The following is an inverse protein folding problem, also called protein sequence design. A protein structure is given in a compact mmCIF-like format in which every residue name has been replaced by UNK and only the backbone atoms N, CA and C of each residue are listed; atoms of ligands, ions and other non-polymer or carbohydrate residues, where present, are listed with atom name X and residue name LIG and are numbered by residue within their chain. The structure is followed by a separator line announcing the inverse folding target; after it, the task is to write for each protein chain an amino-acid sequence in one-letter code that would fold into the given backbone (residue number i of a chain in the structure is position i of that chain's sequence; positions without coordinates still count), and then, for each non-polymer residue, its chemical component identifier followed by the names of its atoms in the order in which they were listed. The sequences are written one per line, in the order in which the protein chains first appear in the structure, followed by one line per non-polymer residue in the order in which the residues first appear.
data_IF_128461029950
#
_entry.id   IF_128461029950
#
_cell.length_a   1.000
_cell.length_b   1.000
_cell.length_c   1.000
_cell.angle_alpha   90.00
_cell.angle_beta   90.00
_cell.angle_gamma   90.00
#
_symmetry.space_group_name_H-M   'P 1'
#
loop_
_entity.id
_entity.type
_entity.pdbx_description
1 polymer ?
#
# COMPACT_ATOMS: atom_id res chain seq x y z
N UNK A 1 6.47 30.66 25.10
CA UNK A 1 5.85 29.53 24.63
C UNK A 1 4.70 29.55 23.88
N UNK A 2 3.99 30.55 23.86
CA UNK A 2 2.71 30.60 22.42
C UNK A 2 3.05 30.46 21.60
N UNK A 3 4.08 31.51 21.16
CA UNK A 3 4.41 31.33 19.75
C UNK A 3 5.57 30.42 18.71
N UNK A 4 5.86 29.46 19.57
CA UNK A 4 6.07 28.11 19.23
C UNK A 4 5.06 26.99 18.39
N UNK A 5 4.50 27.19 19.09
CA UNK A 5 2.92 26.45 18.40
C UNK A 5 2.60 26.83 17.42
N UNK A 6 2.54 28.14 17.13
CA UNK A 6 1.63 28.73 15.74
C UNK A 6 2.71 28.85 14.53
N UNK A 7 3.76 28.64 14.75
CA UNK A 7 4.77 28.39 13.68
C UNK A 7 5.13 26.73 13.42
N UNK A 8 4.60 25.47 13.95
CA UNK A 8 4.54 24.24 13.61
C UNK A 8 3.46 23.89 12.82
N UNK A 9 2.13 24.92 13.50
CA UNK A 9 1.05 24.24 12.74
C UNK A 9 0.76 25.03 11.47
N UNK A 10 1.79 26.31 11.33
CA UNK A 10 1.63 26.75 9.79
C UNK A 10 2.46 26.07 8.80
N UNK A 11 3.58 25.44 9.35
CA UNK A 11 4.23 24.48 8.65
C UNK A 11 3.76 23.64 8.02
N UNK A 12 2.63 22.71 9.02
CA UNK A 12 2.05 21.96 8.77
C UNK A 12 1.27 22.06 7.93
N UNK A 13 0.65 23.27 7.65
CA UNK A 13 -0.52 23.69 6.90
C UNK A 13 0.01 23.63 5.63
N UNK A 14 1.61 24.24 5.74
CA UNK A 14 2.51 25.04 4.28
C UNK A 14 2.68 23.46 3.53
N UNK A 15 3.17 22.26 4.24
CA UNK A 15 3.34 20.94 3.89
C UNK A 15 2.40 20.15 3.34
N UNK A 16 1.37 20.38 3.57
CA UNK A 16 0.13 19.80 2.89
C UNK A 16 -0.90 20.46 2.24
N UNK A 17 -0.20 21.84 1.94
CA UNK A 17 -0.66 23.03 0.92
C UNK A 17 0.60 22.35 -0.24
N UNK A 18 1.53 22.36 -0.46
CA UNK A 18 2.45 21.83 -1.49
C UNK A 18 2.08 20.44 -2.44
N UNK A 19 1.59 19.69 -1.01
CA UNK A 19 1.41 18.32 -2.07
C UNK A 19 -0.24 18.08 -2.71
N UNK A 20 -0.94 19.44 -2.44
CA UNK A 20 -2.30 19.48 -2.99
C UNK A 20 -2.17 21.08 -4.06
N UNK A 21 -1.09 22.37 -3.91
CA UNK A 21 -0.61 23.03 -4.60
C UNK A 21 0.06 22.77 -5.97
N UNK A 22 1.23 21.96 -5.99
CA UNK A 22 1.64 21.46 -7.01
C UNK A 22 1.02 21.12 -8.21
N UNK A 23 -0.33 20.98 -8.03
CA UNK A 23 -1.28 20.69 -9.48
C UNK A 23 -2.41 22.12 -9.78
N UNK A 24 -1.95 23.44 -9.26
CA UNK A 24 -3.22 23.92 -10.61
C UNK A 24 -2.04 23.72 -11.66
N UNK A 25 -3.17 23.56 -12.70
CA UNK A 25 -4.24 24.37 -13.21
C UNK A 25 -5.14 23.52 -14.05
N UNK A 26 -6.34 24.40 -13.63
CA UNK A 26 -7.43 24.26 -14.98
C UNK A 26 -7.33 23.37 -16.50
N UNK A 27 -8.01 22.25 -16.98
CA UNK A 27 -8.95 22.28 -17.77
C UNK A 27 -9.19 20.68 -18.39
N UNK A 28 -10.23 21.00 -18.81
CA UNK A 28 -11.27 20.18 -19.83
C UNK A 28 -10.94 18.38 -19.60
N UNK A 29 -12.04 18.63 -19.25
CA UNK A 29 -12.88 16.95 -19.61
C UNK A 29 -12.91 16.35 -21.23
N UNK A 30 -11.80 15.61 -21.23
CA UNK A 30 -12.22 14.92 -22.62
C UNK A 30 -12.55 12.92 -22.51
N UNK A 31 -13.53 12.84 -22.65
CA UNK A 31 -14.01 11.14 -22.71
C UNK A 31 -13.20 10.82 -23.42
N UNK A 32 -12.18 10.24 -23.86
CA UNK A 32 -11.79 9.17 -24.94
C UNK A 32 -12.71 7.98 -24.61
N UNK A 33 -13.22 7.80 -26.02
CA UNK A 33 -14.05 6.58 -26.13
C UNK A 33 -12.80 5.40 -26.21
N UNK A 34 -12.48 4.81 -25.45
CA UNK A 34 -11.84 3.59 -25.48
C UNK A 34 -12.15 2.23 -26.38
N UNK A 35 -11.95 2.03 -27.46
CA UNK A 35 -11.66 1.22 -28.61
C UNK A 35 -10.48 0.45 -27.91
N UNK A 36 -10.38 -0.05 -26.73
CA UNK A 36 -9.05 -1.26 -26.50
C UNK A 36 -9.66 -2.42 -26.96
N UNK A 37 -8.17 -2.85 -27.56
CA UNK A 37 -7.37 -3.78 -27.84
C UNK A 37 -7.21 -4.21 -26.40
N UNK A 38 -7.53 -5.44 -25.51
CA UNK A 38 -7.26 -5.66 -24.63
C UNK A 38 -5.89 -6.69 -24.69
N UNK A 39 -4.42 -5.23 -24.07
CA UNK A 39 -3.34 -5.88 -24.17
C UNK A 39 -3.06 -6.50 -23.00
N UNK A 40 -1.96 -7.55 -23.36
CA UNK A 40 -1.65 -8.61 -22.76
C UNK A 40 -0.81 -7.99 -21.18
N UNK A 41 -1.65 -7.79 -20.29
CA UNK A 41 -0.85 -7.84 -18.60
C UNK A 41 0.41 -8.28 -18.34
N UNK A 42 0.19 -9.76 -18.92
CA UNK A 42 1.42 -10.54 -18.33
C UNK A 42 2.13 -10.44 -19.74
N UNK A 43 3.28 -9.87 -19.10
CA UNK A 43 4.89 -10.88 -20.71
C UNK A 43 5.18 -11.53 -19.55
N UNK A 44 5.58 -12.76 -20.31
CA UNK A 44 6.01 -13.81 -19.28
C UNK A 44 7.34 -12.98 -18.15
N UNK A 45 6.94 -13.51 -17.30
CA UNK A 45 7.41 -13.27 -16.18
C UNK A 45 8.48 -14.10 -15.52
N UNK A 46 10.02 -13.75 -15.76
CA UNK A 46 11.09 -14.65 -14.75
C UNK A 46 11.40 -14.03 -13.69
N UNK A 47 10.59 -14.35 -12.16
CA UNK A 47 11.05 -14.29 -11.16
C UNK A 47 12.24 -15.31 -11.15
N UNK A 48 13.55 -14.86 -11.25
CA UNK A 48 14.76 -14.97 -11.01
C UNK A 48 15.02 -16.38 -10.17
N UNK A 49 15.68 -17.74 -10.36
CA UNK A 49 16.10 -18.60 -9.21
C UNK A 49 16.93 -17.16 -8.17
N UNK A 50 15.98 -18.45 -6.29
CA UNK A 50 17.32 -17.97 -5.65
C UNK A 50 17.85 -18.03 -5.55
N UNK A 51 19.20 -16.33 -5.75
CA UNK A 51 20.56 -16.01 -5.63
C UNK A 51 21.33 -17.80 -5.16
N UNK A 52 22.50 -17.75 -5.64
CA UNK A 52 23.03 -18.76 -5.01
C UNK A 52 23.51 -18.81 -3.49
N UNK A 53 23.28 -19.90 -3.22
CA UNK A 53 23.38 -20.17 -1.24
C UNK A 53 22.06 -19.95 -0.81
N UNK A 54 20.99 -19.34 -1.01
CA UNK A 54 19.53 -19.42 -0.79
C UNK A 54 18.99 -20.68 -0.88
N UNK A 55 18.53 -21.16 0.32
CA UNK A 55 16.93 -22.00 0.56
C UNK A 55 15.63 -21.56 -0.12
N UNK A 56 15.42 -20.50 -0.27
CA UNK A 56 14.38 -19.69 -0.57
C UNK A 56 14.88 -18.43 -0.77
N UNK A 57 13.74 -17.40 -1.94
CA UNK A 57 14.16 -16.40 -2.55
C UNK A 57 14.05 -15.66 -1.04
N UNK A 58 15.09 -14.43 -1.01
CA UNK A 58 14.79 -13.53 -0.11
C UNK A 58 13.95 -11.55 -0.64
N UNK A 59 12.99 -11.94 -0.08
CA UNK A 59 12.07 -10.44 -0.19
C UNK A 59 12.86 -9.63 0.56
N UNK A 60 12.70 -8.52 -0.29
CA UNK A 60 13.02 -7.22 0.96
C UNK A 60 11.64 -6.42 0.98
N UNK A 61 10.86 -5.84 1.79
CA UNK A 61 9.78 -4.75 1.21
C UNK A 61 10.47 -3.16 2.21
N UNK A 62 10.57 -2.11 1.41
CA UNK A 62 11.13 -0.74 1.47
C UNK A 62 9.69 0.02 2.31
N UNK A 63 10.13 0.32 3.48
CA UNK A 63 9.63 1.17 4.07
C UNK A 63 10.64 2.87 4.62
N UNK A 64 9.64 4.00 4.34
CA UNK A 64 10.40 4.79 4.89
C UNK A 64 9.26 5.57 5.73
N UNK A 65 10.33 6.23 6.45
CA UNK A 65 8.92 7.85 7.09
C UNK A 65 8.68 9.02 6.34
N UNK A 66 9.21 8.85 4.78
CA UNK A 66 8.60 9.61 4.22
C UNK A 66 7.22 9.29 3.61
N UNK A 67 6.33 8.77 4.61
CA UNK A 67 4.59 8.24 4.67
C UNK A 67 4.65 7.12 3.30
N UNK A 68 5.58 6.11 3.79
CA UNK A 68 4.74 4.52 3.44
C UNK A 68 3.74 4.51 3.64
N UNK A 69 2.84 3.58 2.20
CA UNK A 69 1.25 2.84 2.79
C UNK A 69 1.27 1.99 3.65
N UNK A 70 0.63 1.76 4.52
CA UNK A 70 0.10 0.71 5.66
C UNK A 70 0.03 -0.56 4.92
N UNK A 71 -1.41 -0.62 3.55
CA UNK A 71 -1.58 -1.41 3.24
C UNK A 71 -0.85 -2.16 2.66
N UNK A 72 0.07 -1.45 1.96
CA UNK A 72 0.47 -1.54 0.71
C UNK A 72 2.25 -2.05 1.16
N UNK A 73 2.28 -1.72 2.26
CA UNK A 73 3.38 -2.61 3.45
C UNK A 73 3.11 -3.69 4.04
N UNK A 74 2.16 -3.54 4.31
CA UNK A 74 1.93 -4.90 5.55
C UNK A 74 1.05 -6.38 4.79
N UNK A 75 0.12 -5.82 3.86
CA UNK A 75 -0.59 -7.14 2.89
C UNK A 75 0.58 -8.13 2.28
N UNK A 76 1.26 -7.38 1.75
CA UNK A 76 2.56 -8.12 1.07
C UNK A 76 3.23 -8.80 2.23
N UNK A 77 4.10 -8.68 2.95
CA UNK A 77 4.34 -9.04 4.18
C UNK A 77 4.04 -10.00 4.77
N UNK A 78 2.31 -9.71 5.15
CA UNK A 78 1.69 -10.80 5.54
C UNK A 78 1.49 -12.06 4.97
N UNK A 79 1.01 -11.86 3.85
CA UNK A 79 0.89 -13.33 2.71
C UNK A 79 1.89 -13.45 2.57
N UNK A 80 2.98 -12.94 2.04
CA UNK A 80 4.13 -14.09 2.09
C UNK A 80 4.73 -14.33 2.76
N UNK A 81 4.59 -14.27 4.07
CA UNK A 81 5.09 -14.77 5.22
C UNK A 81 4.27 -16.39 5.51
N UNK A 82 2.78 -15.84 5.06
CA UNK A 82 1.75 -16.66 5.60
C UNK A 82 2.24 -17.99 4.50
N UNK A 83 2.54 -17.87 3.14
CA UNK A 83 2.65 -18.50 2.13
C UNK A 83 4.11 -19.64 2.88
N UNK A 84 4.79 -19.06 3.31
CA UNK A 84 6.60 -19.88 3.27
C UNK A 84 7.26 -19.47 1.89
N UNK A 85 6.90 -19.05 1.31
CA UNK A 85 7.58 -19.14 -0.13
C UNK A 85 8.78 -18.40 -0.61
N UNK A 86 9.36 -17.76 0.58
CA UNK A 86 10.48 -16.82 0.81
C UNK A 86 10.59 -15.98 1.99
N UNK A 87 12.18 -16.21 2.31
CA UNK A 87 11.77 -15.15 3.21
C UNK A 87 11.49 -13.79 3.58
N UNK A 88 11.43 -13.04 4.32
CA UNK A 88 10.82 -11.71 3.95
C UNK A 88 11.01 -10.94 5.09
N UNK A 89 11.81 -9.79 4.73
CA UNK A 89 12.82 -8.40 5.60
C UNK A 89 11.89 -7.57 5.01
N UNK A 90 11.58 -6.93 6.20
CA UNK A 90 11.60 -5.02 6.07
C UNK A 90 12.71 -3.96 6.21
N UNK A 91 12.64 -3.26 5.37
CA UNK A 91 13.71 -2.44 5.47
C UNK A 91 13.58 -1.23 5.05
N UNK A 92 14.69 -0.58 5.97
CA UNK A 92 14.46 1.50 5.93
C UNK A 92 15.70 2.10 5.58
N UNK A 93 15.67 3.67 5.36
CA UNK A 93 16.83 4.13 4.85
C UNK A 93 18.00 4.21 5.92
N UNK A 94 17.25 4.54 7.14
CA UNK A 94 17.95 5.02 7.74
C UNK A 94 17.66 4.80 9.44
N UNK A 95 16.31 4.69 10.07
CA UNK A 95 16.03 3.89 11.14
C UNK A 95 15.25 3.09 10.99
N UNK A 96 14.97 2.23 12.08
CA UNK A 96 14.33 0.73 11.90
C UNK A 96 12.63 1.38 12.85
N UNK A 97 12.87 2.52 13.37
CA UNK A 97 11.07 2.87 13.83
C UNK A 97 10.89 3.73 12.97
N UNK A 98 9.63 3.04 11.92
CA UNK A 98 8.93 3.54 10.71
C UNK A 98 7.36 4.22 10.63
N UNK A 99 6.80 5.25 10.84
CA UNK A 99 5.56 5.48 10.76
C UNK A 99 5.23 5.33 9.42
N UNK A 100 4.10 4.39 9.44
CA UNK A 100 3.11 4.07 7.99
C UNK A 100 2.46 5.55 8.27
N UNK A 101 1.82 5.62 6.93
CA UNK A 101 0.46 6.15 6.29
C UNK A 101 -0.55 5.35 6.27
N UNK A 102 -2.13 5.81 6.33
CA UNK A 102 -2.49 7.20 7.20
C UNK A 102 -2.35 6.75 8.88
N UNK A 103 -2.02 5.88 9.78
CA UNK A 103 -2.25 5.59 11.15
C UNK A 103 -1.32 4.77 11.46
N UNK A 104 -0.37 3.85 11.16
CA UNK A 104 0.64 2.75 11.79
C UNK A 104 1.80 3.25 11.93
N UNK A 105 2.45 2.61 13.55
CA UNK A 105 3.75 2.75 13.46
C UNK A 105 4.29 1.17 13.25
N UNK A 106 5.77 0.91 12.62
CA UNK A 106 6.08 -0.15 13.11
C UNK A 106 7.82 0.09 13.12
N UNK A 107 8.73 -1.13 14.09
CA UNK A 107 9.61 -1.52 13.84
C UNK A 107 10.16 -2.42 12.63
N UNK A 108 10.90 -1.86 11.48
CA UNK A 108 11.70 -2.45 10.66
C UNK A 108 12.65 -3.33 10.70
N UNK A 109 12.76 -4.52 10.42
CA UNK A 109 13.96 -5.77 10.21
C UNK A 109 15.53 -5.18 10.68
N UNK A 110 15.69 -4.07 9.58
CA UNK A 110 16.93 -3.39 9.18
C UNK A 110 17.15 -2.43 8.95
N UNK A 111 17.95 -1.44 8.22
CA UNK A 111 18.26 -0.70 7.55
C UNK A 111 19.07 -0.84 6.02
N UNK A 112 19.24 -0.04 5.44
CA UNK A 112 19.48 -0.38 4.00
C UNK A 112 21.42 -0.63 3.93
N UNK A 113 22.11 0.15 4.97
CA UNK A 113 23.33 -0.28 5.27
C UNK A 113 23.81 -1.48 5.68
N UNK A 114 22.73 -2.04 6.89
CA UNK A 114 22.98 -3.44 7.84
C UNK A 114 22.33 -4.51 6.81
N UNK A 115 21.54 -4.50 5.76
CA UNK A 115 20.92 -5.18 5.02
C UNK A 115 21.87 -5.35 3.85
N UNK A 116 22.22 -4.59 3.28
CA UNK A 116 23.77 -4.81 2.22
C UNK A 116 24.70 -5.53 2.57
N UNK A 117 25.12 -5.22 3.72
CA UNK A 117 26.54 -5.40 4.84
C UNK A 117 25.45 -7.18 5.09
N UNK A 118 24.79 -7.71 5.43
CA UNK A 118 24.28 -9.01 5.74
C UNK A 118 24.34 -9.67 4.20
N UNK A 119 23.72 -9.05 3.16
CA UNK A 119 23.04 -10.06 2.35
C UNK A 119 24.02 -9.22 1.04
N UNK A 120 25.26 -9.11 0.77
CA UNK A 120 26.00 -8.85 -0.59
C UNK A 120 25.60 -8.63 -1.54
N UNK A 121 24.87 -10.14 -1.96
CA UNK A 121 24.40 -10.08 -3.72
C UNK A 121 23.25 -9.46 -3.79
N UNK A 122 22.60 -8.45 -2.75
CA UNK A 122 21.01 -8.11 -2.46
C UNK A 122 19.73 -9.17 -2.42
N UNK A 123 18.80 -8.52 -2.78
CA UNK A 123 17.43 -9.54 -2.45
C UNK A 123 17.43 -10.01 -3.66
N UNK A 124 15.99 -11.27 -3.92
CA UNK A 124 15.83 -11.93 -5.48
C UNK A 124 14.76 -10.83 -5.92
N UNK A 125 13.94 -10.43 -5.03
CA UNK A 125 12.37 -9.38 -5.16
C UNK A 125 12.70 -8.19 -4.26
N UNK A 126 12.55 -7.15 -4.58
CA UNK A 126 12.28 -5.54 -3.96
C UNK A 126 10.69 -5.44 -4.15
N UNK A 127 9.82 -5.53 -2.83
CA UNK A 127 8.60 -4.62 -2.91
C UNK A 127 8.78 -3.18 -2.09
N UNK A 128 7.97 -2.56 -3.51
CA UNK A 128 8.12 -1.12 -3.06
C UNK A 128 6.78 -0.28 -2.95
N UNK A 129 6.02 -0.13 -1.77
CA UNK A 129 5.11 0.26 -1.63
C UNK A 129 4.72 2.03 -2.46
N UNK A 130 3.48 2.17 -2.07
CA UNK A 130 3.24 4.04 -2.23
C UNK A 130 3.85 4.52 -1.28
N UNK A 131 4.54 5.65 -1.38
CA UNK A 131 5.13 6.90 -0.52
C UNK A 131 5.09 8.28 -0.96
N UNK A 132 4.59 9.04 -0.10
CA UNK A 132 4.52 10.76 -0.20
C UNK A 132 5.37 11.32 -0.97
N UNK A 133 6.83 10.70 -0.69
CA UNK A 133 8.02 11.26 -1.23
C UNK A 133 8.65 10.16 -2.30
N UNK A 134 8.29 10.18 -3.26
CA UNK A 134 8.60 9.22 -4.29
C UNK A 134 10.37 9.52 -4.71
N UNK A 135 10.71 10.50 -4.47
CA UNK A 135 12.00 10.98 -4.98
C UNK A 135 13.50 11.18 -4.32
N UNK A 136 12.94 10.36 -3.53
CA UNK A 136 13.86 10.10 -1.95
C UNK A 136 15.54 9.65 -2.56
N UNK A 137 16.77 10.24 -2.56
CA UNK A 137 18.22 10.29 -3.30
C UNK A 137 18.70 9.07 -2.86
N UNK A 138 18.20 8.57 -1.15
CA UNK A 138 18.44 6.74 -0.26
C UNK A 138 17.80 5.83 -1.08
N UNK A 139 16.34 6.44 -1.19
CA UNK A 139 15.55 4.85 -1.98
C UNK A 139 15.88 4.89 -3.26
N UNK A 140 16.06 5.44 -4.44
CA UNK A 140 16.45 5.33 -5.34
C UNK A 140 17.45 4.98 -6.04
N UNK A 141 18.55 5.40 -4.84
CA UNK A 141 20.12 4.80 -5.17
C UNK A 141 19.83 3.48 -4.74
N UNK A 142 19.46 3.06 -3.98
CA UNK A 142 19.25 1.59 -3.29
C UNK A 142 18.56 0.57 -3.99
N UNK A 143 17.35 1.50 -4.44
CA UNK A 143 16.64 0.55 -5.49
C UNK A 143 17.48 0.25 -7.10
N UNK A 144 18.21 0.99 -6.96
CA UNK A 144 19.14 1.05 -8.70
C UNK A 144 19.82 0.02 -8.09
N UNK A 145 20.57 -0.37 -6.93
CA UNK A 145 21.54 -1.10 -6.50
C UNK A 145 20.95 -2.54 -6.41
N UNK A 146 19.86 -2.67 -6.02
CA UNK A 146 19.12 -3.78 -5.90
C UNK A 146 19.04 -4.37 -7.22
N UNK A 147 18.36 -3.49 -8.30
CA UNK A 147 17.87 -3.66 -9.73
C UNK A 147 19.09 -3.99 -10.41
N UNK A 148 20.31 -3.49 -10.18
CA UNK A 148 21.64 -4.15 -11.13
C UNK A 148 22.06 -5.57 -10.67
N UNK A 149 22.06 -6.19 -9.23
CA UNK A 149 22.05 -6.95 -8.66
C UNK A 149 21.37 -7.71 -8.79
N UNK A 150 20.35 -7.68 -10.02
CA UNK A 150 19.32 -8.66 -10.24
C UNK A 150 17.99 -8.88 -9.86
N UNK A 151 17.34 -7.65 -8.51
CA UNK A 151 16.69 -8.18 -7.94
C UNK A 151 15.29 -7.87 -9.10
N UNK A 152 14.29 -8.96 -9.10
CA UNK A 152 12.88 -8.30 -9.24
C UNK A 152 12.14 -7.24 -8.76
N UNK A 153 11.64 -5.98 -8.96
CA UNK A 153 10.85 -4.82 -8.69
C UNK A 153 9.25 -5.18 -8.24
N UNK A 154 8.83 -5.28 -7.57
CA UNK A 154 7.39 -4.92 -7.26
C UNK A 154 6.66 -3.39 -6.72
N UNK A 155 6.25 -3.04 -7.36
CA UNK A 155 5.51 -1.63 -7.24
C UNK A 155 4.08 -2.10 -6.75
N UNK A 156 4.11 -1.69 -5.41
CA UNK A 156 2.39 -1.42 -5.64
C UNK A 156 1.90 0.01 -5.04
N UNK A 157 0.32 0.22 -5.60
CA UNK A 157 0.16 1.54 -6.28
C UNK A 157 0.39 2.49 -6.63
N UNK A 158 0.45 3.69 -6.20
CA UNK A 158 2.24 4.66 -6.23
C UNK A 158 2.97 4.51 -5.94
N UNK A 159 3.53 2.96 -5.40
CA UNK A 159 4.92 2.94 -5.70
C UNK A 159 5.76 2.93 -7.06
N UNK A 160 4.68 2.49 -8.10
CA UNK A 160 5.57 2.95 -9.45
C UNK A 160 5.74 4.55 -9.62
N UNK A 161 5.48 5.15 -9.28
CA UNK A 161 6.28 6.14 -9.15
C UNK A 161 7.70 6.55 -8.42
N UNK A 162 7.60 5.54 -7.34
CA UNK A 162 8.97 5.42 -6.88
C UNK A 162 10.21 4.77 -7.98
N UNK A 163 9.40 3.39 -8.29
CA UNK A 163 10.54 3.13 -9.42
C UNK A 163 10.51 3.59 -11.05
N UNK A 164 9.74 4.47 -11.39
CA UNK A 164 9.69 5.35 -12.65
C UNK A 164 11.08 6.69 -12.10
N UNK A 165 10.44 7.57 -11.12
CA UNK A 165 11.75 8.28 -10.75
C UNK A 165 13.22 7.47 -10.20
N UNK A 166 13.38 6.31 -10.12
CA UNK A 166 14.20 5.55 -10.39
C UNK A 166 14.74 4.82 -11.81
N UNK A 167 14.10 5.02 -12.23
CA UNK A 167 14.31 4.97 -14.02
C UNK A 167 14.18 3.32 -14.51
N UNK A 168 13.23 2.48 -13.08
CA UNK A 168 13.16 1.67 -13.63
C UNK A 168 11.89 0.60 -14.55
N UNK A 169 11.26 1.92 -14.72
CA UNK A 169 9.92 1.47 -15.76
C UNK A 169 10.34 2.28 -17.13
N UNK A 170 11.49 2.33 -17.63
CA UNK A 170 11.30 3.28 -18.56
C UNK A 170 11.40 1.52 -19.94
N UNK A 171 10.92 2.43 -20.49
CA UNK A 171 10.12 1.08 -21.78
C UNK A 171 10.03 -0.23 -21.60
N UNK A 172 8.68 -0.29 -19.75
CA UNK A 172 8.25 -1.40 -19.57
C UNK A 172 6.55 -0.86 -19.68
N UNK A 173 6.00 -1.67 -19.66
CA UNK A 173 4.43 -1.73 -19.65
C UNK A 173 4.03 -1.80 -17.91
N UNK A 174 3.58 -0.84 -17.52
CA UNK A 174 3.18 -0.41 -15.97
C UNK A 174 1.60 -0.31 -15.83
N UNK A 175 1.20 -0.57 -14.74
CA UNK A 175 0.46 0.44 -14.14
C UNK A 175 0.08 1.14 -12.88
N UNK A 176 -0.80 1.89 -12.66
CA UNK A 176 -0.56 2.41 -11.09
C UNK A 176 -2.23 2.87 -10.66
N UNK A 177 -1.99 3.59 -9.36
CA UNK A 177 -3.36 3.82 -8.75
C UNK A 177 -4.04 5.02 -9.66
N UNK A 178 -5.00 4.94 -9.66
CA UNK A 178 -6.17 5.41 -10.94
C UNK A 178 -6.41 7.05 -10.70
N UNK A 179 -5.97 7.59 -9.72
CA UNK A 179 -5.77 8.72 -9.50
C UNK A 179 -4.06 9.32 -10.01
N UNK A 180 -3.39 8.78 -10.09
CA UNK A 180 -1.99 8.94 -10.39
C UNK A 180 -1.79 8.75 -11.51
N UNK A 181 -2.61 7.75 -12.10
CA UNK A 181 -1.86 7.45 -13.55
C UNK A 181 -1.92 8.24 -14.78
N UNK A 182 -2.44 9.54 -15.41
CA UNK A 182 -2.53 10.33 -15.81
C UNK A 182 -1.39 11.29 -15.87
N UNK A 183 -1.18 11.55 -14.46
CA UNK A 183 0.38 11.92 -14.05
C UNK A 183 1.44 12.01 -14.40
N UNK A 184 1.40 10.09 -14.09
CA UNK A 184 2.45 9.44 -14.46
C UNK A 184 2.62 9.38 -16.00
N UNK A 185 1.65 9.09 -17.12
CA UNK A 185 1.59 9.10 -18.35
C UNK A 185 2.35 10.28 -18.69
N UNK A 186 2.21 11.11 -18.30
CA UNK A 186 2.76 13.00 -18.79
C UNK A 186 4.17 12.67 -18.34
N UNK A 187 4.65 12.41 -17.11
CA UNK A 187 5.98 12.81 -16.39
C UNK A 187 6.96 11.65 -17.30
N UNK A 188 6.14 10.12 -16.83
CA UNK A 188 7.18 9.15 -17.96
C UNK A 188 6.91 8.39 -18.65
N UNK A 189 6.21 9.42 -19.96
CA UNK A 189 6.49 9.46 -21.55
C UNK A 189 6.71 8.00 -22.23
N UNK A 190 8.04 7.63 -21.65
CA UNK A 190 8.96 6.50 -22.02
C UNK A 190 8.35 5.04 -21.31
N UNK A 191 7.21 5.13 -20.52
CA UNK A 191 6.69 3.99 -20.08
C UNK A 191 5.49 3.49 -20.46
N UNK A 192 5.18 3.04 -20.89
CA UNK A 192 3.68 2.34 -21.21
C UNK A 192 2.65 1.91 -20.18
N UNK A 193 2.37 3.21 -20.08
CA UNK A 193 0.81 3.14 -18.77
C UNK A 193 -0.76 2.46 -19.29
N UNK A 194 -0.79 1.23 -18.57
CA UNK A 194 -1.96 0.62 -19.41
C UNK A 194 -2.71 0.87 -18.19
N UNK A 195 -4.53 0.57 -18.26
CA UNK A 195 -5.37 0.69 -17.62
C UNK A 195 -5.77 -0.63 -17.09
N UNK A 196 -7.09 -0.64 -16.10
CA UNK A 196 -8.36 -1.99 -16.11
C UNK A 196 -7.07 -3.06 -15.70
N UNK A 197 -6.20 -3.09 -15.11
CA UNK A 197 -5.80 -4.16 -14.58
C UNK A 197 -5.18 -4.12 -13.00
N UNK A 198 -5.02 -5.02 -12.28
CA UNK A 198 -4.90 -4.35 -10.65
C UNK A 198 -3.26 -4.88 -10.38
N UNK A 199 -2.67 -5.52 -11.56
CA UNK A 199 -1.43 -5.86 -11.62
C UNK A 199 -1.04 -6.32 -12.68
N UNK A 200 0.64 -5.57 -13.37
CA UNK A 200 0.83 -5.46 -14.80
C UNK A 200 2.21 -6.44 -14.45
N UNK A 201 2.73 -7.09 -15.52
CA UNK A 201 4.08 -7.99 -15.39
C UNK A 201 4.58 -8.08 -16.87
N UNK A 202 5.93 -7.07 -17.11
CA UNK A 202 6.81 -7.24 -17.81
C UNK A 202 8.28 -7.49 -17.38
N UNK A 203 8.47 -8.75 -17.82
CA UNK A 203 9.94 -9.22 -17.26
C UNK A 203 10.24 -9.65 -15.56
N UNK A 204 11.20 -8.77 -15.16
CA UNK A 204 11.49 -8.82 -13.66
C UNK A 204 10.62 -7.80 -13.01
N UNK A 205 9.91 -7.00 -13.71
CA UNK A 205 9.22 -5.68 -12.81
C UNK A 205 7.09 -5.90 -12.75
N UNK A 206 7.16 -5.94 -11.83
CA UNK A 206 5.60 -6.15 -11.70
C UNK A 206 5.45 -4.47 -11.24
N UNK A 207 4.33 -4.45 -11.39
CA UNK A 207 3.41 -2.89 -10.96
C UNK A 207 1.90 -3.04 -10.42
N UNK A 208 1.48 -2.43 -9.51
CA UNK A 208 0.05 -2.72 -9.17
C UNK A 208 -0.87 -1.51 -9.49
N UNK A 209 -2.03 -1.69 -9.33
CA UNK A 209 -3.07 -0.34 -9.34
C UNK A 209 -3.22 -0.08 -8.06
N UNK A 210 -4.48 0.33 -7.27
CA UNK A 210 -4.60 0.78 -6.03
C UNK A 210 -4.47 -0.50 -5.04
N UNK A 211 -5.03 0.32 -3.63
CA UNK A 211 -4.87 -0.52 -2.53
C UNK A 211 -4.54 -1.38 -1.95
N UNK A 212 -5.87 -1.87 -2.67
CA UNK A 212 -6.91 -3.26 -2.41
C UNK A 212 -5.77 -4.51 -3.79
N UNK A 213 -5.22 -3.80 -4.91
CA UNK A 213 -4.52 -4.38 -5.51
C UNK A 213 -2.90 -5.22 -5.10
N UNK A 214 -3.16 -4.89 -4.09
CA UNK A 214 -2.46 -5.62 -3.10
C UNK A 214 -1.58 -6.51 -2.57
N UNK A 215 -3.18 -7.53 -2.25
CA UNK A 215 -4.00 -8.77 -2.11
C UNK A 215 -3.64 -9.61 -3.15
N UNK A 216 -4.43 -9.19 -4.54
CA UNK A 216 -4.05 -10.28 -5.66
C UNK A 216 -2.93 -10.21 -6.78
N UNK A 217 -1.86 -9.24 -6.28
CA UNK A 217 -0.29 -8.96 -6.41
C UNK A 217 0.46 -9.84 -5.91
N UNK A 218 0.00 -10.04 -4.11
CA UNK A 218 1.35 -10.83 -3.31
C UNK A 218 0.72 -12.40 -3.79
N UNK A 219 -0.43 -12.50 -4.01
CA UNK A 219 -0.98 -14.37 -4.17
C UNK A 219 0.02 -14.64 -5.51
N UNK A 220 -0.40 -13.24 -6.78
CA UNK A 220 0.31 -13.59 -8.07
C UNK A 220 1.79 -14.06 -7.66
N UNK A 221 2.60 -13.12 -6.84
CA UNK A 221 3.85 -12.78 -6.69
C UNK A 221 4.04 -14.42 -5.52
N UNK A 222 3.48 -14.83 -4.90
CA UNK A 222 3.79 -16.54 -4.35
C UNK A 222 3.55 -17.78 -5.67
N UNK A 223 2.34 -17.39 -6.31
CA UNK A 223 2.63 -18.54 -7.27
C UNK A 223 4.02 -18.37 -8.25
N UNK A 224 4.09 -17.59 -8.64
CA UNK A 224 5.68 -17.28 -9.08
C UNK A 224 6.81 -17.87 -8.57
N UNK A 225 6.72 -17.44 -6.86
CA UNK A 225 7.85 -18.31 -6.21
C UNK A 225 8.03 -19.51 -5.92
N UNK A 226 6.64 -20.20 -5.65
CA UNK A 226 6.19 -21.61 -4.98
C UNK A 226 4.96 -22.07 -5.49
N UNK A 227 4.73 -21.68 -7.34
CA UNK A 227 4.03 -22.72 -7.65
C UNK A 227 2.12 -22.32 -7.30
N UNK A 228 1.18 -22.30 -8.28
CA UNK A 228 -0.03 -22.27 -7.80
C UNK A 228 -0.59 -23.00 -7.05
N UNK A 229 -0.09 -23.89 -6.76
CA UNK A 229 -0.76 -24.99 -5.38
C UNK A 229 -0.41 -24.45 -3.90
N UNK A 230 0.66 -23.89 -3.76
CA UNK A 230 1.13 -22.72 -2.73
C UNK A 230 0.37 -21.01 -2.88
N UNK A 231 0.43 -20.62 -4.02
CA UNK A 231 -0.99 -19.69 -4.04
C UNK A 231 -2.28 -19.87 -3.61
N UNK A 232 -2.78 -21.39 -4.09
CA UNK A 232 -3.75 -21.32 -3.85
C UNK A 232 -4.20 -21.51 -2.07
N UNK A 233 -3.28 -22.53 -1.69
CA UNK A 233 -3.04 -22.61 0.01
C UNK A 233 -3.11 -21.41 0.64
N UNK A 234 -2.41 -20.54 0.04
CA UNK A 234 -2.31 -19.43 1.20
C UNK A 234 -3.25 -18.50 0.71
N UNK A 235 -4.26 -18.67 -0.34
CA UNK A 235 -5.22 -17.79 -0.72
C UNK A 235 -6.45 -18.06 0.60
N UNK A 236 -6.62 -19.34 0.32
CA UNK A 236 -7.26 -20.24 1.47
C UNK A 236 -7.08 -19.61 3.08
N UNK A 237 -6.01 -19.69 3.61
CA UNK A 237 -5.27 -19.55 4.74
C UNK A 237 -5.65 -18.05 5.19
N UNK A 238 -5.82 -16.97 4.09
CA UNK A 238 -5.86 -15.83 4.06
C UNK A 238 -7.77 -15.62 3.54
N UNK A 239 -8.44 -16.61 3.79
CA UNK A 239 -9.71 -16.43 3.15
C UNK A 239 -10.08 -15.52 2.00
N UNK A 240 -8.90 -15.43 0.89
CA UNK A 240 -8.99 -15.06 0.14
C UNK A 240 -10.12 -15.83 -1.26
N UNK A 241 -11.00 -15.56 -1.63
CA UNK A 241 -11.98 -16.61 -2.33
C UNK A 241 -11.59 -16.74 -3.83
N UNK A 242 -11.23 -15.57 -4.47
CA UNK A 242 -10.04 -15.13 -5.81
C UNK A 242 -9.61 -14.38 -6.44
N UNK A 243 -8.65 -14.19 -7.17
CA UNK A 243 -7.51 -13.23 -7.50
C UNK A 243 -7.21 -13.46 -8.88
N UNK A 244 -7.02 -12.28 -9.53
CA UNK A 244 -7.27 -12.10 -10.93
C UNK A 244 -6.40 -10.66 -11.24
N UNK A 245 -5.97 -10.45 -12.31
CA UNK A 245 -5.26 -9.40 -13.21
C UNK A 245 -6.59 -8.58 -13.58
N UNK A 246 -7.59 -9.09 -13.89
CA UNK A 246 -8.51 -8.28 -14.26
C UNK A 246 -9.11 -7.56 -13.44
N UNK A 247 -9.71 -5.89 -13.94
CA UNK A 247 -9.62 -4.62 -13.10
C UNK A 247 -10.70 -3.93 -14.08
N UNK A 248 -11.90 -3.77 -13.65
CA UNK A 248 -12.57 -2.18 -14.25
C UNK A 248 -12.00 -1.05 -13.93
N UNK A 249 -10.95 -0.34 -14.32
CA UNK A 249 -10.77 0.50 -13.63
C UNK A 249 -11.68 2.35 -13.79
N UNK A 250 -12.14 2.14 -14.86
CA UNK A 250 -13.53 2.99 -15.48
C UNK A 250 -14.64 3.44 -14.18
N UNK A 251 -14.82 2.38 -13.19
CA UNK A 251 -15.22 2.92 -11.85
C UNK A 251 -14.72 3.85 -10.73
N UNK A 252 -13.24 3.61 -11.04
CA UNK A 252 -12.79 4.45 -9.97
C UNK A 252 -12.46 6.29 -11.19
N UNK A 253 -13.41 6.89 -10.11
CA UNK A 253 -13.32 8.14 -11.13
C UNK A 253 -13.55 9.41 -9.85
N UNK A 254 -12.81 10.30 -9.59
CA UNK A 254 -13.29 11.50 -8.95
C UNK A 254 -14.78 12.48 -9.59
N UNK A 255 -15.97 11.64 -9.08
CA UNK A 255 -17.00 12.52 -8.76
C UNK A 255 -17.38 13.75 -8.13
N UNK A 256 -18.54 14.52 -8.74
CA UNK A 256 -18.52 15.84 -8.04
C UNK A 256 -19.08 15.42 -6.31
N UNK A 257 -19.40 14.23 -6.66
CA UNK A 257 -20.21 13.60 -4.95
C UNK A 257 -19.42 13.20 -4.29
N UNK A 258 -18.04 12.52 -5.22
CA UNK A 258 -17.33 12.36 -4.13
C UNK A 258 -16.29 13.43 -3.63
N UNK A 259 -16.05 14.69 -4.69
CA UNK A 259 -15.20 15.74 -3.92
C UNK A 259 -16.27 16.80 -2.99
N UNK A 260 -17.52 16.64 -2.88
CA UNK A 260 -18.42 17.18 -2.19
C UNK A 260 -18.14 16.75 -0.64
N UNK A 261 -18.13 15.50 -0.73
CA UNK A 261 -18.17 14.55 0.59
C UNK A 261 -16.34 14.74 1.46
N UNK A 262 -15.64 14.84 0.20
CA UNK A 262 -14.22 14.93 1.16
C UNK A 262 -14.09 16.17 1.92
N UNK A 263 -14.56 17.35 0.79
CA UNK A 263 -14.39 18.44 1.60
C UNK A 263 -15.56 18.68 2.43
N UNK A 264 -16.84 18.15 2.81
CA UNK A 264 -17.53 17.88 4.22
C UNK A 264 -16.96 17.54 5.18
N UNK A 265 -16.55 16.48 5.06
CA UNK A 265 -15.48 15.76 5.43
C UNK A 265 -14.59 16.47 6.27
N UNK A 266 -13.44 17.00 5.51
CA UNK A 266 -12.29 17.89 5.90
C UNK A 266 -12.96 19.03 6.70
N UNK A 267 -13.93 19.64 6.29
CA UNK A 267 -14.44 20.91 7.39
C UNK A 267 -15.51 20.50 8.52
N UNK A 268 -15.76 19.43 9.00
CA UNK A 268 -15.91 18.90 10.03
C UNK A 268 -15.34 18.49 11.11
N UNK A 269 -14.13 19.42 10.82
CA UNK A 269 -12.65 19.53 11.92
C UNK A 269 -13.19 19.46 13.46
N UNK A 270 -14.42 19.69 14.18
CA UNK A 270 -15.58 20.32 15.34
C UNK A 270 -15.56 18.50 15.82
N UNK A 271 -15.79 17.87 14.62
CA UNK A 271 -15.87 16.19 15.05
C UNK A 271 -14.87 15.46 14.74
N UNK A 272 -13.44 15.80 14.44
CA UNK A 272 -12.53 14.64 14.06
C UNK A 272 -12.51 13.89 15.21
N UNK A 273 -11.95 12.28 15.01
CA UNK A 273 -12.20 11.72 15.97
C UNK A 273 -10.76 10.58 16.09
N UNK A 274 -9.97 10.52 16.99
CA UNK A 274 -9.15 9.56 17.30
C UNK A 274 -9.46 8.90 18.15
N UNK A 275 -9.62 7.50 16.96
CA UNK A 275 -10.16 6.08 17.58
C UNK A 275 -8.33 5.31 18.20
N UNK A 276 -8.77 4.07 19.20
CA UNK A 276 -7.80 3.31 19.59
C UNK A 276 -8.05 2.00 18.95
N UNK A 277 -7.29 1.61 18.03
CA UNK A 277 -6.93 -0.23 17.63
C UNK A 277 -6.79 -0.58 18.56
N UNK A 278 -7.21 -1.38 19.17
CA UNK A 278 -6.64 -2.48 20.40
C UNK A 278 -5.82 -3.49 19.63
N UNK A 279 -4.38 -3.86 20.12
CA UNK A 279 -3.72 -4.96 19.67
C UNK A 279 -3.25 -5.93 20.51
N UNK A 280 -3.20 -6.85 20.44
CA UNK A 280 -2.84 -8.02 21.13
C UNK A 280 -1.40 -9.13 20.19
N UNK A 281 -0.89 -9.39 21.47
CA UNK A 281 0.32 -10.66 20.42
C UNK A 281 -0.10 -11.53 20.14
N UNK A 282 0.22 -11.50 18.61
CA UNK A 282 -0.18 -12.42 17.81
C UNK A 282 -1.25 -12.00 16.83
N UNK A 283 -1.70 -11.33 16.68
CA UNK A 283 -2.83 -10.39 15.96
C UNK A 283 -2.45 -10.57 14.68
N UNK A 284 -3.86 -10.48 13.66
CA UNK A 284 -4.11 -10.69 12.27
C UNK A 284 -3.09 -9.50 11.52
N UNK A 285 -2.37 -9.31 11.28
CA UNK A 285 -1.50 -8.22 10.05
C UNK A 285 -2.86 -7.90 8.95
N UNK A 286 -3.56 -8.55 8.52
CA UNK A 286 -4.48 -7.79 7.37
C UNK A 286 -5.73 -7.28 8.00
N UNK A 287 -6.32 -7.75 8.92
CA UNK A 287 -6.88 -7.61 9.34
C UNK A 287 -6.85 -6.54 10.38
N UNK A 288 -5.57 -5.73 10.83
CA UNK A 288 -5.25 -4.71 11.52
C UNK A 288 -4.36 -3.31 10.57
N UNK A 289 -4.20 -3.93 9.32
CA UNK A 289 -3.39 -2.87 8.04
C UNK A 289 -5.07 -2.41 7.33
N UNK A 290 -5.93 -2.86 7.25
CA UNK A 290 -7.04 -2.68 6.42
C UNK A 290 -7.98 -2.26 6.97
N UNK A 291 -7.89 -2.25 8.22
CA UNK A 291 -8.80 -1.53 9.64
C UNK A 291 -8.30 -0.04 9.82
N UNK A 292 -7.22 -0.27 9.98
CA UNK A 292 -6.50 0.96 10.47
C UNK A 292 -6.54 2.10 9.29
N UNK A 293 -5.90 1.07 8.15
CA UNK A 293 -6.18 2.19 6.88
C UNK A 293 -7.71 3.01 6.27
N UNK A 294 -8.77 2.00 6.04
CA UNK A 294 -10.04 2.34 6.11
C UNK A 294 -10.32 3.52 7.07
N UNK A 295 -10.38 3.39 8.09
CA UNK A 295 -10.72 4.31 8.85
C UNK A 295 -10.27 5.41 8.97
N UNK A 296 -9.04 5.43 9.16
CA UNK A 296 -8.13 7.20 8.69
C UNK A 296 -8.13 7.61 7.32
N UNK A 297 -8.66 6.79 6.29
CA UNK A 297 -9.36 7.53 5.32
C UNK A 297 -10.14 8.18 5.15
N UNK A 298 -11.06 8.04 6.40
CA UNK A 298 -12.49 8.91 6.25
C UNK A 298 -12.42 10.51 6.30
N UNK A 299 -10.90 11.40 6.64
CA UNK A 299 -10.45 11.94 7.06
C UNK A 299 -11.73 12.84 8.00
N UNK A 300 -12.47 12.15 8.93
CA UNK A 300 -12.74 12.62 10.01
C UNK A 300 -12.03 11.62 11.41
N UNK A 301 -11.19 10.37 10.83
CA UNK A 301 -11.06 10.02 12.17
C UNK A 301 -9.32 9.68 11.88
N UNK A 302 -8.63 9.57 13.20
CA UNK A 302 -6.99 9.02 12.97
C UNK A 302 -7.66 7.71 13.12
N UNK A 303 -6.79 6.69 13.17
CA UNK A 303 -6.22 5.45 14.13
C UNK A 303 -5.18 5.48 14.98
N UNK A 304 -5.27 5.22 16.09
CA UNK A 304 -3.97 5.11 16.80
C UNK A 304 -3.92 3.37 17.21
N UNK A 305 -2.66 2.43 16.63
CA UNK A 305 -2.43 0.83 17.72
C UNK A 305 -1.95 1.94 19.48
N UNK A 306 -3.07 0.66 19.89
CA UNK A 306 -2.90 0.61 21.56
C UNK A 306 -2.63 -0.67 22.00
N UNK A 307 -2.01 -0.93 22.83
CA UNK A 307 -1.42 -2.38 23.51
C UNK A 307 -0.79 -1.94 24.74
N UNK A 308 -0.63 -3.37 25.41
CA UNK A 308 -0.08 -3.36 26.94
C UNK A 308 1.76 -3.35 26.59
N UNK A 309 2.42 -3.11 25.61
CA UNK A 309 3.58 -3.04 25.27
C UNK A 309 3.70 -1.88 24.52
N UNK A 310 4.96 -1.16 24.02
CA UNK A 310 5.23 -0.09 23.33
C UNK A 310 5.32 -1.03 22.01
N UNK A 311 5.82 -2.43 22.12
CA UNK A 311 6.13 -3.24 20.72
C UNK A 311 5.25 -4.35 20.82
N UNK A 312 4.20 -4.73 20.07
CA UNK A 312 3.28 -6.02 19.87
C UNK A 312 3.94 -6.87 18.67
N UNK A 313 4.42 -8.18 18.94
CA UNK A 313 4.58 -8.63 17.48
C UNK A 313 3.09 -9.68 17.17
N UNK A 314 3.11 -9.59 16.04
CA UNK A 314 2.16 -9.87 14.70
C UNK A 314 2.01 -11.36 14.75
N UNK A 315 0.72 -12.04 14.24
CA UNK A 315 0.98 -13.96 13.77
C UNK A 315 2.57 -13.88 13.03
N UNK A 316 2.74 -12.83 12.12
CA UNK A 316 3.70 -13.42 10.93
C UNK A 316 4.71 -12.47 11.65
N UNK A 317 4.96 -11.97 12.91
CA UNK A 317 6.37 -11.41 13.25
C UNK A 317 6.65 -9.82 12.67
N UNK A 318 5.75 -9.18 12.36
CA UNK A 318 5.61 -8.06 12.05
C UNK A 318 5.97 -7.25 13.21
N UNK A 319 6.81 -6.69 13.75
CA UNK A 319 6.95 -5.90 14.92
C UNK A 319 5.85 -4.19 15.23
N UNK A 320 4.76 -4.17 15.43
CA UNK A 320 4.16 -2.63 15.53
C UNK A 320 4.30 -2.24 16.59
N UNK A 321 4.51 -1.08 16.80
CA UNK A 321 4.47 0.30 17.85
C UNK A 321 3.43 0.63 18.25
N UNK A 322 2.95 0.18 19.02
CA UNK A 322 1.59 0.90 20.10
C UNK A 322 1.98 1.61 21.26
N UNK A 323 1.10 2.60 21.25
CA UNK A 323 1.15 3.03 22.75
C UNK A 323 -0.09 2.93 23.69
N UNK A 324 0.31 3.62 25.16
CA UNK A 324 -0.63 2.82 26.14
C UNK A 324 -1.81 3.73 25.33
N UNK A 325 -3.25 2.89 25.96
CA UNK A 325 -4.52 3.08 26.14
C UNK A 325 -4.80 4.44 26.47
N UNK A 326 -6.10 5.25 26.19
CA UNK A 326 -6.61 6.60 26.56
C UNK A 326 -7.82 6.24 27.39
N UNK A 327 -8.04 6.36 28.16
CA UNK A 327 -9.78 5.86 28.68
C UNK A 327 -10.60 6.38 27.89
N UNK A 328 -10.60 8.03 27.30
CA UNK A 328 -11.54 8.63 26.83
C UNK A 328 -11.45 8.69 25.36
N UNK A 329 -10.85 7.91 24.81
CA UNK A 329 -10.98 7.09 23.74
C UNK A 329 -11.77 6.22 22.61
N UNK A 330 -12.40 6.08 22.11
CA UNK A 330 -13.53 5.61 21.63
C UNK A 330 -12.65 4.26 20.70
N UNK A 331 -13.00 2.95 20.79
CA UNK A 331 -11.70 2.00 20.83
C UNK A 331 -12.71 1.26 19.09
N UNK A 332 -12.06 0.88 18.32
CA UNK A 332 -12.12 0.55 17.39
C UNK A 332 -12.26 -1.09 17.21
N UNK A 333 -13.59 -1.75 17.33
CA UNK A 333 -14.06 -3.38 17.17
C UNK A 333 -12.92 -3.45 16.13
N UNK A 334 -11.91 -4.85 16.22
CA UNK A 334 -11.62 -5.69 15.00
C UNK A 334 -12.69 -6.63 14.89
N UNK A 335 -12.86 -6.82 13.01
CA UNK A 335 -13.98 -7.73 12.78
C UNK A 335 -13.52 -9.14 13.19
N UNK A 336 -13.98 -9.83 13.60
CA UNK A 336 -13.93 -11.08 13.72
C UNK A 336 -13.20 -11.99 12.34
N UNK A 337 -11.99 -11.49 12.57
CA UNK A 337 -11.60 -11.79 10.73
C UNK A 337 -10.64 -13.15 11.04
N UNK A 338 -11.75 -13.72 10.64
CA UNK A 338 -11.52 -15.44 9.88
C UNK A 338 -11.21 -15.40 8.22
N UNK A 339 -11.28 -14.18 7.66
CA UNK A 339 -10.86 -14.24 6.38
C UNK A 339 -11.15 -12.46 5.60
N UNK A 340 -9.64 -12.12 4.96
CA UNK A 340 -9.26 -11.00 3.96
C UNK A 340 -10.71 -10.58 3.46
N UNK A 341 -11.20 -11.24 2.69
CA UNK A 341 -12.60 -10.65 1.43
C UNK A 341 -13.24 -10.24 2.86
N UNK A 342 -13.74 -10.58 3.84
CA UNK A 342 -14.65 -10.01 4.65
C UNK A 342 -14.13 -8.97 5.64
N UNK A 343 -13.33 -8.36 5.94
CA UNK A 343 -12.87 -7.34 6.58
C UNK A 343 -12.60 -5.92 6.05
N UNK A 344 -12.50 -5.78 5.17
CA UNK A 344 -13.23 -4.69 4.31
C UNK A 344 -14.24 -4.24 4.49
N UNK A 345 -15.26 -5.13 3.65
CA UNK A 345 -16.48 -4.88 3.65
C UNK A 345 -17.16 -4.75 5.45
N UNK A 346 -16.85 -5.38 6.69
CA UNK A 346 -17.22 -4.57 7.49
C UNK A 346 -16.98 -3.14 8.52
N UNK A 347 -15.49 -3.51 7.69
CA UNK A 347 -14.87 -1.95 7.85
C UNK A 347 -15.78 -0.84 7.58
N UNK A 348 -16.20 -0.92 6.20
CA UNK A 348 -17.07 0.03 5.39
C UNK A 348 -18.60 0.19 5.83
N UNK A 349 -18.82 -1.14 6.43
CA UNK A 349 -20.52 -0.96 6.96
C UNK A 349 -20.55 -0.20 8.69
N UNK A 350 -19.01 -0.11 9.37
CA UNK A 350 -18.93 0.09 10.69
C UNK A 350 -19.04 1.79 10.21
N UNK A 351 -17.71 2.20 9.01
CA UNK A 351 -17.88 3.76 8.58
C UNK A 351 -19.05 4.07 8.21
N UNK A 352 -20.01 3.45 7.39
CA UNK A 352 -21.14 3.34 7.11
C UNK A 352 -22.49 4.09 8.13
N UNK A 353 -22.38 3.59 9.17
CA UNK A 353 -23.18 3.64 10.23
C UNK A 353 -22.54 4.30 11.02
N UNK A 354 -20.99 4.89 11.43
CA UNK A 354 -20.65 5.77 12.03
C UNK A 354 -20.59 7.95 11.27
N UNK A 355 -20.32 7.29 9.96
CA UNK A 355 -20.17 8.46 9.32
C UNK A 355 -21.11 8.65 7.78
N UNK A 356 -21.93 7.92 7.56
CA UNK A 356 -23.13 7.81 6.38
C UNK A 356 -21.79 7.03 5.55
N UNK A 357 -23.02 6.28 3.98
CA UNK A 357 -22.69 5.63 3.59
C UNK A 357 -21.67 6.71 2.36
N UNK A 358 -22.30 8.30 2.20
CA UNK A 358 -21.07 8.52 1.44
C UNK A 358 -19.94 8.74 1.66
N UNK A 359 -19.33 8.73 2.94
CA UNK A 359 -18.05 8.68 3.59
C UNK A 359 -17.58 7.04 3.93
N UNK A 360 -17.89 6.33 4.22
CA UNK A 360 -17.85 5.04 3.13
C UNK A 360 -17.54 4.62 1.53
N UNK A 361 -18.37 5.08 0.87
CA UNK A 361 -17.72 5.00 -0.73
C UNK A 361 -16.73 6.00 -0.52
N UNK A 362 -16.61 7.29 0.38
CA UNK A 362 -15.05 7.91 -0.16
C UNK A 362 -14.07 6.75 0.25
N UNK A 363 -14.34 5.88 1.12
CA UNK A 363 -12.81 5.60 1.59
C UNK A 363 -12.98 4.43 0.21
N UNK A 364 -13.92 3.73 0.32
CA UNK A 364 -13.62 2.63 -1.11
C UNK A 364 -12.84 3.52 -1.89
N UNK A 365 -13.46 4.19 -2.17
CA UNK A 365 -12.85 4.99 -3.82
C UNK A 365 -11.52 4.91 -3.92
N UNK A 366 -10.63 5.92 -2.85
CA UNK A 366 -9.37 5.71 -2.06
C UNK A 366 -8.84 4.59 -1.89
N UNK A 367 -9.33 3.42 -1.52
CA UNK A 367 -8.82 1.63 -2.06
C UNK A 367 -8.72 1.49 -2.63
N UNK A 368 -9.44 1.44 -3.68
CA UNK A 368 -9.92 1.28 -5.07
C UNK A 368 -10.48 -0.26 -5.11
N UNK A 369 -11.20 0.38 -3.93
CA UNK A 369 -12.60 -0.96 -3.66
C UNK A 369 -13.64 -1.34 -4.18
N UNK A 370 -14.35 -2.66 -4.85
CA UNK A 370 -15.33 -2.68 -5.30
C UNK A 370 -16.32 -3.19 -4.66
N UNK A 371 -17.24 -3.10 -4.37
CA UNK A 371 -18.59 -3.81 -3.50
C UNK A 371 -18.61 -5.49 -4.31
N UNK A 372 -18.30 -4.79 -6.01
CA UNK A 372 -18.82 -6.14 -6.92
C UNK A 372 -17.57 -7.18 -6.89
N UNK A 373 -16.76 -7.02 -6.09
CA UNK A 373 -15.44 -7.66 -6.40
C UNK A 373 -15.85 -9.22 -5.59
N UNK A 374 -16.89 -9.63 -5.39
CA UNK A 374 -17.63 -10.42 -4.74
C UNK A 374 -17.63 -11.48 -6.26
N UNK A 375 -18.16 -10.82 -7.22
CA UNK A 375 -18.53 -11.29 -8.22
C UNK A 375 -18.32 -12.47 -9.14
N UNK A 376 -16.98 -11.79 -9.93
CA UNK A 376 -16.04 -12.57 -10.90
C UNK A 376 -14.79 -13.52 -10.53
#
# INVERSE_FOLDING_TARGET
MRDKMTNNVRRAIAVLLLSVLSGAWLWSGVSHAAAERMQPAVRASVVAPPKAARTRPLVAIVADNAGTETTDFIVPYSILKTSGAADVVAVSPDATEVELMPALRMRADTTFERFDAATPAGADVVIVPAMHRADRPAMLAWLKKQAAAGASMVAICDGAEVLANAGLLRHRTATSHWYSRDGLRRRFADTDWIDDRRYVIDGDVMTTSGVSASIPASLALVERLAGPAAARETARRMGVQMWSDVHDGSRFALSTRAVATALMNRVALWRHETFELPVESGFDELAVALTADAWARTWRSDVVATGAAREIVSKQGLRLLAQPAKRARERIAMPDAQAADAVLPGVLEDIASRYGRATADWVALQLEYSNDDKQD
#
